data_IF_531453956270
#
_entry.id   IF_531453956270
#
_cell.length_a   1.000
_cell.length_b   1.000
_cell.length_c   1.000
_cell.angle_alpha   90.00
_cell.angle_beta   90.00
_cell.angle_gamma   90.00
#
_symmetry.space_group_name_H-M   'P 1'
#
loop_
_entity.id
_entity.type
_entity.pdbx_description
1 polymer ?
#
# COMPACT_ATOMS: atom_id res chain seq x y z
N UNK A 1 9.79 -17.79 75.76
CA UNK A 1 10.29 -16.70 75.57
C UNK A 1 9.96 -16.41 74.80
N UNK A 2 8.45 -15.34 74.30
CA UNK A 2 8.05 -14.32 73.34
C UNK A 2 8.68 -14.17 72.19
N UNK A 3 7.84 -14.29 71.02
CA UNK A 3 6.26 -13.64 70.78
C UNK A 3 6.45 -13.88 69.12
N UNK A 4 5.22 -14.42 68.60
CA UNK A 4 4.35 -13.69 67.71
C UNK A 4 4.89 -12.94 66.69
N UNK A 5 4.09 -13.06 65.92
CA UNK A 5 3.14 -12.91 64.84
C UNK A 5 2.21 -13.92 63.91
N UNK A 6 0.70 -14.05 64.47
CA UNK A 6 -0.42 -13.61 64.14
C UNK A 6 -1.13 -14.42 62.87
N UNK A 7 -2.26 -15.01 62.86
CA UNK A 7 -3.71 -15.29 62.21
C UNK A 7 -4.66 -14.32 61.54
N UNK A 8 -5.29 -15.13 60.96
CA UNK A 8 -6.81 -14.47 60.58
C UNK A 8 -6.81 -14.35 58.84
N UNK A 9 -7.37 -15.35 58.75
CA UNK A 9 -9.01 -15.36 58.67
C UNK A 9 -10.19 -14.93 57.90
N UNK A 10 -11.05 -15.31 56.98
CA UNK A 10 -11.64 -14.75 56.45
C UNK A 10 -12.43 -14.02 55.71
N UNK A 11 -13.02 -13.87 54.69
CA UNK A 11 -14.38 -13.74 54.15
C UNK A 11 -14.74 -12.11 54.63
N UNK A 12 -15.15 -11.36 53.36
CA UNK A 12 -16.78 -10.67 53.65
C UNK A 12 -17.22 -9.69 52.39
N UNK A 13 -17.94 -10.08 51.68
CA UNK A 13 -19.03 -9.45 51.11
C UNK A 13 -18.65 -7.61 51.31
N UNK A 14 -19.07 -6.87 51.13
CA UNK A 14 -19.26 -5.45 51.14
C UNK A 14 -19.30 -4.67 50.03
N UNK A 15 -20.82 -4.83 48.84
CA UNK A 15 -21.23 -4.05 48.09
C UNK A 15 -21.35 -2.66 49.10
N UNK A 16 -20.68 -1.07 48.60
CA UNK A 16 -21.84 0.17 48.62
C UNK A 16 -20.96 1.17 47.82
N UNK A 17 -22.32 1.60 47.16
CA UNK A 17 -22.28 2.53 46.75
C UNK A 17 -21.69 3.76 46.73
N UNK A 18 -20.78 4.37 45.85
CA UNK A 18 -20.87 5.95 45.79
C UNK A 18 -20.73 6.69 44.71
N UNK A 19 -21.75 7.13 44.24
CA UNK A 19 -22.40 7.68 42.86
C UNK A 19 -21.81 9.38 42.98
N UNK A 20 -21.08 9.86 42.15
CA UNK A 20 -21.49 11.37 42.36
C UNK A 20 -20.05 11.59 40.26
N UNK A 21 -21.23 12.33 39.88
CA UNK A 21 -20.75 13.23 39.13
C UNK A 21 -19.25 13.07 37.90
N UNK A 22 -19.55 13.09 36.66
CA UNK A 22 -18.43 13.68 35.34
C UNK A 22 -17.97 12.76 34.54
N UNK A 23 -18.19 11.59 33.86
CA UNK A 23 -17.47 11.00 32.95
C UNK A 23 -17.79 11.57 31.57
N UNK A 24 -17.14 12.64 31.53
CA UNK A 24 -16.84 13.10 29.77
C UNK A 24 -16.80 11.93 28.68
N UNK A 25 -17.75 12.36 27.51
CA UNK A 25 -17.98 11.73 26.64
C UNK A 25 -16.61 12.61 26.07
N UNK A 26 -15.79 11.67 26.05
CA UNK A 26 -14.54 12.50 25.13
C UNK A 26 -14.67 12.25 23.40
N UNK A 27 -15.77 13.59 22.89
CA UNK A 27 -15.59 13.65 21.40
C UNK A 27 -14.08 13.33 20.68
N UNK A 28 -13.92 11.99 20.12
CA UNK A 28 -12.51 11.86 19.57
C UNK A 28 -12.05 12.53 18.48
N UNK A 29 -10.70 13.65 18.70
CA UNK A 29 -10.52 14.80 18.07
C UNK A 29 -10.65 14.72 16.48
N UNK A 30 -11.39 15.02 15.61
CA UNK A 30 -11.24 14.94 14.26
C UNK A 30 -9.83 14.98 13.61
N UNK A 31 -9.17 14.18 12.93
CA UNK A 31 -7.78 14.33 12.11
C UNK A 31 -7.82 15.94 11.62
N UNK A 32 -6.17 16.11 11.78
CA UNK A 32 -5.67 16.96 11.37
C UNK A 32 -5.94 17.21 10.12
N UNK A 33 -5.92 18.28 9.65
CA UNK A 33 -6.35 18.96 8.86
C UNK A 33 -5.53 19.08 8.09
N UNK A 34 -5.96 18.67 6.19
CA UNK A 34 -4.76 18.27 5.23
C UNK A 34 -4.13 19.37 5.06
N UNK A 35 -2.51 19.41 5.01
CA UNK A 35 -1.77 19.78 4.59
C UNK A 35 -1.82 21.46 3.77
N UNK A 36 -1.68 22.29 4.28
CA UNK A 36 -1.30 23.59 3.56
C UNK A 36 -0.85 23.31 2.39
N UNK A 37 -1.78 23.64 1.45
CA UNK A 37 -1.28 23.78 -0.17
C UNK A 37 -0.22 24.56 -0.36
N UNK A 38 0.65 24.50 -0.82
CA UNK A 38 1.44 25.66 -1.64
C UNK A 38 1.17 26.35 -2.42
N UNK A 39 1.25 27.70 -2.47
CA UNK A 39 0.77 29.06 -2.87
C UNK A 39 0.25 27.87 -4.29
N UNK A 40 -1.05 27.80 -4.84
CA UNK A 40 -1.83 27.84 -5.60
C UNK A 40 -1.21 28.46 -7.32
N UNK A 41 -0.60 27.76 -7.93
CA UNK A 41 -0.41 28.29 -9.10
C UNK A 41 -1.88 28.61 -9.63
N UNK A 42 -1.87 29.94 -9.90
CA UNK A 42 -3.19 30.46 -10.60
C UNK A 42 -3.16 29.74 -12.26
N UNK A 43 -3.48 28.53 -12.25
CA UNK A 43 -4.41 28.05 -13.32
C UNK A 43 -4.92 29.12 -14.24
N UNK A 44 -4.19 29.52 -15.15
CA UNK A 44 -5.74 30.87 -16.02
C UNK A 44 -6.72 30.27 -16.11
N UNK A 45 -7.61 30.46 -15.83
CA UNK A 45 -9.53 30.12 -16.34
C UNK A 45 -9.81 30.69 -17.83
N UNK A 46 -9.27 29.57 -18.34
CA UNK A 46 -9.42 28.93 -19.72
C UNK A 46 -9.33 28.24 -20.44
N UNK A 47 -11.06 27.51 -20.18
CA UNK A 47 -11.33 26.57 -20.89
C UNK A 47 -10.77 25.66 -22.13
N UNK A 48 -10.00 24.92 -21.43
CA UNK A 48 -9.13 23.73 -21.79
C UNK A 48 -10.48 22.82 -20.53
N UNK A 49 -11.63 22.27 -20.90
CA UNK A 49 -12.49 22.07 -19.68
C UNK A 49 -11.85 20.41 -19.97
N UNK A 50 -11.36 19.77 -18.91
CA UNK A 50 -11.36 18.21 -18.72
C UNK A 50 -12.62 17.72 -18.86
N UNK A 51 -13.08 17.12 -20.21
CA UNK A 51 -14.51 17.06 -20.51
C UNK A 51 -14.32 15.42 -19.82
N UNK A 52 -15.76 14.82 -19.63
CA UNK A 52 -15.95 13.44 -19.48
C UNK A 52 -15.42 12.85 -20.83
N UNK A 53 -15.56 13.15 -22.17
CA UNK A 53 -15.71 12.67 -23.27
C UNK A 53 -13.91 12.39 -23.42
N UNK A 54 -13.46 13.22 -23.34
CA UNK A 54 -11.64 13.33 -22.83
C UNK A 54 -10.93 12.40 -22.27
N UNK A 55 -11.45 12.14 -20.68
CA UNK A 55 -10.95 11.07 -20.29
C UNK A 55 -11.77 9.68 -20.45
N UNK A 56 -12.61 9.30 -21.82
CA UNK A 56 -13.62 8.22 -21.49
C UNK A 56 -12.60 7.67 -23.13
N UNK A 57 -11.62 8.56 -23.92
CA UNK A 57 -11.51 8.16 -25.00
C UNK A 57 -10.21 7.80 -24.43
N UNK A 58 -9.40 8.31 -23.71
CA UNK A 58 -7.85 7.81 -22.95
C UNK A 58 -8.05 6.57 -21.90
N UNK A 59 -9.12 6.08 -21.33
CA UNK A 59 -9.26 5.57 -20.41
C UNK A 59 -9.75 4.19 -21.31
N UNK A 60 -10.57 4.60 -22.75
CA UNK A 60 -10.82 3.02 -23.33
C UNK A 60 -9.40 2.98 -24.61
N UNK A 61 -8.78 3.87 -24.40
CA UNK A 61 -7.58 3.24 -25.34
C UNK A 61 -6.45 2.55 -24.50
N UNK A 62 -6.42 3.42 -23.57
CA UNK A 62 -5.48 2.42 -22.56
C UNK A 62 -5.82 1.58 -22.21
N UNK A 63 -7.03 1.36 -21.47
CA UNK A 63 -7.79 -0.29 -21.07
C UNK A 63 -8.24 -1.04 -22.47
N UNK A 64 -7.90 -0.95 -23.31
CA UNK A 64 -7.97 -1.70 -24.55
C UNK A 64 -6.90 -2.84 -24.84
N UNK A 65 -7.73 -4.15 -25.27
CA UNK A 65 -6.49 -5.34 -25.65
C UNK A 65 -5.87 -4.79 -25.96
N UNK A 66 -5.42 -4.04 -26.72
CA UNK A 66 -4.31 -3.62 -28.03
C UNK A 66 -3.29 -3.37 -26.48
N UNK A 67 -3.10 -3.17 -25.96
CA UNK A 67 -2.38 -2.56 -25.00
C UNK A 67 -2.19 -4.05 -24.02
N UNK A 68 -2.45 -4.85 -24.06
CA UNK A 68 -2.02 -6.16 -22.97
C UNK A 68 -1.62 -5.63 -21.98
N UNK A 69 -1.96 -4.69 -21.31
CA UNK A 69 -1.65 -4.32 -19.84
C UNK A 69 -0.10 -3.27 -19.40
N UNK A 70 -0.25 -2.85 -18.51
CA UNK A 70 0.93 -1.30 -18.35
C UNK A 70 1.60 -2.22 -17.47
N UNK A 71 2.29 -3.00 -17.19
CA UNK A 71 3.13 -3.77 -16.51
C UNK A 71 4.57 -3.42 -17.01
N UNK A 72 5.68 -2.66 -16.29
CA UNK A 72 6.98 -2.40 -16.31
C UNK A 72 7.59 -3.61 -17.52
N UNK A 73 8.27 -2.92 -18.11
CA UNK A 73 8.85 -3.90 -19.00
C UNK A 73 8.72 -4.80 -20.20
N UNK A 74 6.54 -4.14 -20.30
CA UNK A 74 6.19 -5.85 -21.03
C UNK A 74 5.98 -4.40 -22.35
N UNK A 75 5.44 -5.46 -23.40
CA UNK A 75 5.10 -5.08 -24.97
C UNK A 75 4.01 -3.96 -24.22
N UNK A 76 3.09 -4.26 -23.72
CA UNK A 76 2.08 -3.09 -23.37
C UNK A 76 2.47 -2.04 -22.86
N UNK A 77 3.49 -2.22 -21.80
CA UNK A 77 3.61 -0.73 -20.80
C UNK A 77 4.50 0.04 -22.13
N UNK A 78 5.46 -0.77 -22.87
CA UNK A 78 5.86 0.25 -23.95
C UNK A 78 5.60 1.05 -24.67
N UNK A 79 4.08 0.16 -25.36
CA UNK A 79 2.88 1.07 -26.22
C UNK A 79 1.98 1.72 -25.11
N UNK A 80 1.75 1.71 -23.92
CA UNK A 80 1.47 2.75 -23.22
C UNK A 80 2.30 3.69 -22.88
N UNK A 81 3.57 3.62 -22.75
CA UNK A 81 4.64 4.77 -22.78
C UNK A 81 4.44 5.43 -23.89
N UNK A 82 4.78 4.86 -24.70
CA UNK A 82 5.20 5.79 -26.24
C UNK A 82 3.56 6.15 -26.53
N UNK A 83 2.22 5.96 -25.99
CA UNK A 83 1.14 6.46 -26.51
C UNK A 83 1.21 8.10 -25.43
N UNK A 84 1.71 7.99 -24.34
CA UNK A 84 1.80 9.28 -23.56
C UNK A 84 2.21 9.92 -23.91
N UNK A 85 3.86 9.80 -24.43
CA UNK A 85 4.76 10.47 -25.21
C UNK A 85 4.11 11.02 -26.36
N UNK A 86 3.49 10.84 -27.06
CA UNK A 86 2.70 11.12 -28.23
C UNK A 86 1.07 11.96 -27.86
N UNK A 87 0.79 11.99 -26.98
CA UNK A 87 -0.07 13.17 -25.61
C UNK A 87 0.99 14.03 -25.65
N UNK A 88 1.41 14.27 -25.22
CA UNK A 88 2.80 15.02 -24.76
C UNK A 88 3.31 15.84 -25.95
N UNK A 89 3.42 15.32 -26.65
CA UNK A 89 3.80 15.93 -28.19
C UNK A 89 2.92 16.50 -28.68
N UNK A 90 1.25 16.24 -28.82
CA UNK A 90 0.17 16.89 -29.21
C UNK A 90 -0.17 18.04 -28.53
N UNK A 91 -0.01 18.16 -27.10
CA UNK A 91 -0.40 18.89 -26.41
C UNK A 91 1.02 20.09 -26.85
N UNK A 92 1.98 19.67 -27.02
CA UNK A 92 2.80 20.98 -27.02
C UNK A 92 4.09 20.70 -25.96
N UNK A 93 4.04 19.71 -25.22
CA UNK A 93 4.58 19.98 -24.35
C UNK A 93 5.98 19.61 -24.75
N UNK A 94 7.40 20.42 -24.23
CA UNK A 94 8.65 20.29 -24.86
C UNK A 94 9.76 19.21 -23.56
N UNK A 95 9.89 18.46 -24.44
CA UNK A 95 10.78 16.86 -23.71
C UNK A 95 11.81 17.77 -22.69
N UNK A 96 12.77 16.73 -21.95
CA UNK A 96 13.41 17.31 -21.12
C UNK A 96 14.69 16.34 -21.41
N UNK A 97 15.75 17.11 -21.53
CA UNK A 97 16.91 16.67 -22.02
C UNK A 97 16.88 15.37 -23.39
N UNK A 98 15.30 16.54 -24.20
CA UNK A 98 15.50 15.85 -25.71
C UNK A 98 14.79 14.77 -25.59
N UNK A 99 14.16 14.38 -24.73
CA UNK A 99 13.29 12.89 -24.17
C UNK A 99 12.16 13.46 -23.68
N UNK A 100 11.09 12.52 -23.65
CA UNK A 100 10.14 12.00 -22.82
C UNK A 100 9.71 10.99 -22.07
N UNK A 101 10.75 10.42 -21.95
CA UNK A 101 11.23 9.47 -21.09
C UNK A 101 12.50 9.77 -20.12
N UNK A 102 11.85 9.43 -19.23
CA UNK A 102 13.06 9.09 -17.91
C UNK A 102 13.15 6.98 -17.61
N UNK A 103 14.41 7.00 -17.56
CA UNK A 103 14.99 5.64 -17.08
C UNK A 103 15.29 5.62 -15.62
N UNK A 104 14.33 4.31 -15.83
CA UNK A 104 14.35 4.10 -13.81
C UNK A 104 14.48 2.36 -14.03
N UNK A 105 15.86 2.15 -13.75
CA UNK A 105 16.14 0.98 -13.38
C UNK A 105 15.15 -0.21 -12.63
N UNK A 106 15.11 -1.53 -13.31
CA UNK A 106 13.92 -2.19 -12.73
C UNK A 106 14.44 -3.43 -12.54
N UNK A 107 14.19 -3.80 -11.06
CA UNK A 107 14.53 -5.26 -10.55
C UNK A 107 13.55 -6.16 -10.54
N UNK A 108 13.51 -7.58 -11.18
CA UNK A 108 12.79 -8.66 -11.15
C UNK A 108 13.20 -9.47 -10.17
N UNK A 109 11.95 -10.51 -9.72
CA UNK A 109 12.46 -11.10 -8.69
C UNK A 109 11.48 -12.46 -8.90
N UNK A 110 12.03 -13.68 -9.24
CA UNK A 110 10.73 -14.58 -9.75
C UNK A 110 11.38 -15.69 -9.15
N UNK A 111 10.24 -16.58 -8.22
CA UNK A 111 10.42 -17.25 -7.62
C UNK A 111 10.57 -18.85 -8.62
N UNK A 112 11.49 -19.62 -8.80
CA UNK A 112 11.76 -20.71 -9.87
C UNK A 112 11.05 -22.05 -8.27
N UNK A 113 9.82 -22.85 -8.96
CA UNK A 113 9.34 -24.14 -8.12
C UNK A 113 10.50 -25.12 -8.19
N UNK A 114 10.99 -25.39 -9.68
CA UNK A 114 12.26 -26.34 -9.33
C UNK A 114 13.58 -26.36 -8.70
N UNK A 115 13.81 -24.77 -8.12
CA UNK A 115 15.03 -25.17 -7.87
C UNK A 115 15.15 -24.43 -6.83
N UNK A 116 13.83 -23.70 -6.10
CA UNK A 116 13.62 -22.91 -4.29
C UNK A 116 12.86 -24.69 -3.75
N UNK A 117 13.60 -24.69 -2.66
CA UNK A 117 12.95 -25.59 -1.46
C UNK A 117 13.22 -25.27 0.06
N UNK A 118 12.89 -25.09 0.78
CA UNK A 118 12.69 -25.55 1.82
C UNK A 118 13.10 -26.76 2.75
N UNK A 119 14.10 -27.18 3.53
CA UNK A 119 14.01 -28.52 4.08
C UNK A 119 14.45 -28.13 5.42
N UNK A 120 13.57 -28.74 6.39
CA UNK A 120 13.68 -28.81 7.83
C UNK A 120 14.60 -30.19 8.46
N UNK A 121 15.89 -29.76 9.18
CA UNK A 121 16.63 -30.68 8.97
C UNK A 121 16.57 -30.64 10.67
N UNK A 122 16.28 -32.13 11.50
CA UNK A 122 16.26 -31.89 13.10
C UNK A 122 16.83 -33.29 13.30
N UNK A 123 16.83 -34.02 14.25
CA UNK A 123 17.64 -34.98 14.96
C UNK A 123 16.60 -36.11 14.78
N UNK A 124 15.13 -35.86 14.60
CA UNK A 124 14.54 -36.71 14.13
C UNK A 124 14.15 -37.20 12.47
N UNK A 125 14.93 -36.59 12.25
CA UNK A 125 15.06 -36.47 10.66
C UNK A 125 15.06 -35.10 9.59
N UNK A 126 14.73 -35.51 8.51
CA UNK A 126 14.90 -34.44 7.53
C UNK A 126 13.59 -34.47 6.75
N UNK A 127 13.00 -33.17 6.76
CA UNK A 127 11.27 -33.37 6.07
C UNK A 127 11.68 -32.21 4.89
N UNK A 128 11.51 -32.68 4.08
CA UNK A 128 10.68 -31.84 2.52
C UNK A 128 9.70 -31.36 2.25
N UNK A 129 9.57 -29.75 1.64
CA UNK A 129 8.41 -29.31 1.66
C UNK A 129 7.93 -29.41 0.48
N UNK A 130 6.41 -29.54 -0.01
CA UNK A 130 6.60 -28.99 -1.56
C UNK A 130 5.23 -27.79 -1.45
N UNK A 131 6.07 -27.24 -2.63
CA UNK A 131 5.57 -25.35 -2.76
C UNK A 131 3.69 -25.83 -3.03
N UNK A 132 3.40 -24.74 -2.57
CA UNK A 132 1.71 -24.46 -2.52
C UNK A 132 1.06 -25.68 -2.29
N UNK A 133 1.40 -26.87 -1.58
CA UNK A 133 1.33 -27.61 -0.44
C UNK A 133 1.17 -27.50 0.78
N UNK A 134 2.72 -27.41 1.13
CA UNK A 134 2.79 -27.35 2.50
C UNK A 134 3.34 -26.37 2.57
N UNK A 135 3.82 -25.49 1.64
CA UNK A 135 4.26 -24.22 1.96
C UNK A 135 4.35 -23.06 1.26
N UNK A 136 4.06 -21.30 1.02
CA UNK A 136 4.28 -20.57 0.22
C UNK A 136 5.28 -19.80 0.54
N UNK A 137 6.00 -19.41 -0.02
CA UNK A 137 7.23 -18.36 -0.12
C UNK A 137 7.30 -17.53 -1.13
N UNK A 138 7.07 -16.18 -0.58
CA UNK A 138 7.02 -14.67 -1.12
C UNK A 138 8.31 -14.11 -1.49
N UNK A 139 8.83 -13.39 -1.96
CA UNK A 139 9.83 -12.13 -2.36
C UNK A 139 9.67 -10.96 -1.95
N UNK A 140 10.24 -10.76 -0.41
CA UNK A 140 10.10 -9.55 0.03
C UNK A 140 10.48 -8.10 -0.55
N UNK A 141 10.05 -7.63 -1.52
CA UNK A 141 10.86 -6.81 -1.78
C UNK A 141 11.56 -5.30 -1.07
#
# INVERSE_FOLDING_TARGET
MTNWLKAGAAASLFALVAACSGGQTEKAPAAPAAGESGPAATVPEGETAITAEGLRRHIAMLASDEFEGRAPGTPGGEKTRDYIAGEYKRLGLKPINGSYFQDVPLVEATLDPQTSYLRFNSPSGEADLEYRKDVVYWTKR
#
